data_IF_779687680521
#
_entry.id   IF_779687680521
#
_cell.length_a   1.000
_cell.length_b   1.000
_cell.length_c   1.000
_cell.angle_alpha   90.00
_cell.angle_beta   90.00
_cell.angle_gamma   90.00
#
_symmetry.space_group_name_H-M   'P 1'
#
loop_
_entity.id
_entity.type
_entity.pdbx_description
1 polymer ?
#
# COMPACT_ATOMS: atom_id res chain seq x y z
N UNK A 1 -7.54 32.69 2.39
CA UNK A 1 -7.39 31.84 3.52
C UNK A 1 -7.34 30.37 2.63
N UNK A 2 -6.45 28.86 3.09
CA UNK A 2 -6.77 28.00 2.50
C UNK A 2 -8.21 27.36 3.42
N UNK A 3 -8.76 26.95 2.65
CA UNK A 3 -10.36 26.68 3.01
C UNK A 3 -10.17 25.28 4.04
N UNK A 4 -9.13 24.57 4.29
CA UNK A 4 -9.21 23.98 5.27
C UNK A 4 -7.76 23.57 5.51
N UNK A 5 -7.33 23.11 6.75
CA UNK A 5 -5.57 22.72 7.09
C UNK A 5 -5.28 20.97 6.61
N UNK A 6 -4.37 20.68 6.76
CA UNK A 6 -4.03 19.07 5.91
C UNK A 6 -5.07 17.92 6.89
N UNK A 7 -4.69 18.80 8.38
CA UNK A 7 -5.21 17.30 8.83
C UNK A 7 -6.99 17.44 8.98
N UNK A 8 -7.17 19.19 8.50
CA UNK A 8 -9.00 18.59 8.41
C UNK A 8 -9.43 17.55 7.12
N UNK A 9 -8.94 18.15 5.86
CA UNK A 9 -8.87 17.48 4.69
C UNK A 9 -8.80 16.19 5.13
N UNK A 10 -7.83 15.39 5.42
CA UNK A 10 -7.30 13.77 5.61
C UNK A 10 -8.48 13.42 6.43
N UNK A 11 -8.87 14.26 7.71
CA UNK A 11 -9.87 13.73 8.39
C UNK A 11 -11.45 13.70 7.45
N UNK A 12 -11.37 14.95 6.54
CA UNK A 12 -12.54 14.88 5.48
C UNK A 12 -12.28 13.42 4.79
N UNK A 13 -11.78 13.49 4.17
CA UNK A 13 -11.17 12.34 3.25
C UNK A 13 -11.74 10.73 3.94
N UNK A 14 -10.85 10.84 5.03
CA UNK A 14 -11.45 9.14 6.00
C UNK A 14 -12.23 9.23 6.42
N UNK A 15 -13.39 10.02 6.77
CA UNK A 15 -14.59 9.97 7.27
C UNK A 15 -16.00 10.29 5.85
N UNK A 16 -15.64 10.46 5.22
CA UNK A 16 -16.92 10.82 4.41
C UNK A 16 -17.72 9.61 3.80
N UNK A 17 -18.61 9.37 3.68
CA UNK A 17 -19.57 7.79 3.12
C UNK A 17 -20.22 8.40 2.24
N UNK A 18 -20.40 7.59 1.43
CA UNK A 18 -21.39 8.09 0.15
C UNK A 18 -22.61 6.97 0.26
N UNK A 19 -22.09 5.69 0.81
CA UNK A 19 -23.01 4.43 0.78
C UNK A 19 -22.19 3.34 1.63
N UNK A 20 -22.83 2.37 1.81
CA UNK A 20 -22.08 1.30 2.92
C UNK A 20 -21.22 0.79 1.93
N UNK A 21 -20.32 0.26 2.79
CA UNK A 21 -19.04 -0.23 2.07
C UNK A 21 -18.12 -1.24 2.82
N UNK A 22 -17.16 -2.40 2.42
CA UNK A 22 -16.49 -3.05 3.17
C UNK A 22 -15.70 -2.42 3.99
N UNK A 23 -15.67 -2.51 5.26
CA UNK A 23 -15.40 -1.95 6.41
C UNK A 23 -14.00 -2.47 6.61
N UNK A 24 -13.05 -3.51 6.62
CA UNK A 24 -12.10 -3.72 6.50
C UNK A 24 -11.36 -3.11 5.12
N UNK A 25 -11.76 -3.22 4.17
CA UNK A 25 -11.10 -2.25 2.98
C UNK A 25 -10.88 -0.46 3.24
N UNK A 26 -12.22 -0.17 4.25
CA UNK A 26 -12.03 1.38 4.32
C UNK A 26 -11.11 1.56 5.44
N UNK A 27 -10.66 0.60 6.46
CA UNK A 27 -9.38 0.67 7.32
C UNK A 27 -8.18 0.71 6.62
N UNK A 28 -8.10 -0.84 5.69
CA UNK A 28 -6.91 -0.66 5.28
C UNK A 28 -6.74 0.68 4.03
N UNK A 29 -7.52 1.04 3.28
CA UNK A 29 -7.74 2.62 2.52
C UNK A 29 -7.24 3.73 3.32
N UNK A 30 -8.08 3.52 4.37
CA UNK A 30 -7.73 5.24 5.59
C UNK A 30 -6.44 5.22 6.00
N UNK A 31 -5.71 4.02 6.28
CA UNK A 31 -4.19 4.07 6.77
C UNK A 31 -3.27 4.36 5.50
N UNK A 32 -3.53 3.50 4.22
CA UNK A 32 -2.61 3.43 2.87
C UNK A 32 -2.47 5.28 2.92
N UNK A 33 -3.85 5.98 2.62
CA UNK A 33 -4.07 7.37 2.11
C UNK A 33 -3.39 8.42 3.40
N UNK A 34 -3.81 8.17 4.68
CA UNK A 34 -2.82 8.55 6.01
C UNK A 34 -1.66 9.04 5.80
N UNK A 35 -0.78 7.30 5.77
CA UNK A 35 0.41 7.48 4.95
C UNK A 35 1.06 8.40 4.56
N UNK A 36 0.64 8.35 3.28
CA UNK A 36 0.55 9.14 2.07
C UNK A 36 0.77 10.54 1.88
N UNK A 37 -0.05 11.16 2.41
CA UNK A 37 -0.31 12.63 2.79
C UNK A 37 0.60 12.84 3.98
N UNK A 38 1.06 12.13 4.84
CA UNK A 38 2.79 12.50 5.54
C UNK A 38 3.62 12.20 4.83
N UNK A 39 4.40 11.16 3.37
CA UNK A 39 4.80 11.31 3.37
C UNK A 39 5.31 12.50 1.95
N UNK A 40 3.76 13.38 1.49
CA UNK A 40 3.60 14.23 1.05
C UNK A 40 4.42 15.64 1.90
N UNK A 41 4.19 15.50 2.81
CA UNK A 41 4.53 16.33 3.58
C UNK A 41 5.74 16.28 4.23
N UNK A 42 6.33 15.50 4.44
CA UNK A 42 7.49 14.86 5.55
C UNK A 42 8.54 15.12 4.30
N UNK A 43 8.51 15.02 3.31
CA UNK A 43 9.47 14.82 2.30
C UNK A 43 9.20 16.07 1.30
N UNK A 44 8.34 16.66 1.29
CA UNK A 44 8.17 18.14 0.86
C UNK A 44 8.00 17.85 -1.06
N UNK A 45 6.94 16.92 -1.26
CA UNK A 45 7.18 16.52 -2.69
C UNK A 45 5.90 17.32 -3.18
N UNK A 46 6.64 18.12 -4.45
CA UNK A 46 6.08 19.04 -4.81
C UNK A 46 5.52 18.27 -6.11
N UNK A 47 4.43 19.56 -6.66
CA UNK A 47 3.09 19.07 -7.75
C UNK A 47 3.85 17.99 -8.91
N UNK A 48 4.79 18.06 -9.46
CA UNK A 48 5.27 17.26 -10.49
C UNK A 48 5.87 16.50 -10.06
N UNK A 49 6.71 16.11 -8.87
CA UNK A 49 6.97 14.70 -8.56
C UNK A 49 5.85 14.00 -8.01
N UNK A 50 4.66 14.86 -7.73
CA UNK A 50 3.32 13.89 -7.46
C UNK A 50 2.72 13.30 -8.74
N UNK A 51 2.87 14.50 -9.72
CA UNK A 51 1.92 14.04 -11.47
C UNK A 51 2.79 12.86 -12.16
N UNK A 52 4.76 12.62 -11.32
CA UNK A 52 5.40 11.94 -12.28
C UNK A 52 5.04 10.30 -11.90
N UNK A 53 4.95 10.61 -10.55
CA UNK A 53 4.36 9.12 -9.77
C UNK A 53 3.40 8.75 -10.17
N UNK A 54 2.20 9.47 -10.01
CA UNK A 54 0.79 8.60 -10.75
C UNK A 54 1.07 8.66 -11.76
N UNK A 55 2.00 9.17 -13.05
CA UNK A 55 2.40 8.92 -14.08
C UNK A 55 2.70 7.46 -14.35
N UNK A 56 3.70 7.22 -13.60
CA UNK A 56 4.54 6.32 -13.85
C UNK A 56 3.68 4.42 -13.01
N UNK A 57 2.88 5.15 -11.73
CA UNK A 57 1.49 4.10 -11.63
C UNK A 57 0.81 3.51 -12.73
N UNK A 58 0.04 4.35 -13.81
CA UNK A 58 -0.53 4.26 -14.72
C UNK A 58 0.14 3.50 -15.59
N UNK A 59 1.47 3.47 -16.26
CA UNK A 59 2.34 2.83 -16.84
C UNK A 59 2.41 1.75 -16.54
N UNK A 60 2.63 1.50 -15.42
CA UNK A 60 2.45 0.42 -14.35
C UNK A 60 1.79 -0.90 -14.70
N UNK A 61 0.74 -0.17 -14.31
CA UNK A 61 -0.80 -0.64 -14.93
C UNK A 61 -1.24 -1.20 -16.50
N UNK A 62 -0.98 -0.08 -17.02
CA UNK A 62 -1.08 -0.33 -18.69
C UNK A 62 0.33 -1.65 -19.14
N UNK A 63 1.14 -1.81 -18.25
CA UNK A 63 2.41 -2.55 -18.99
C UNK A 63 1.63 -4.41 -18.04
N UNK A 64 1.10 -4.03 -17.58
CA UNK A 64 0.72 -5.55 -16.42
C UNK A 64 2.02 -5.84 -15.54
N UNK A 65 2.49 -5.23 -15.27
CA UNK A 65 3.63 -5.46 -14.43
C UNK A 65 3.55 -5.23 -12.97
N UNK A 66 2.03 -5.37 -12.55
CA UNK A 66 2.14 -4.71 -11.21
C UNK A 66 2.71 -5.97 -10.08
N UNK A 67 2.36 -7.61 -10.61
CA UNK A 67 2.93 -8.08 -9.86
C UNK A 67 4.63 -8.45 -9.65
N UNK A 68 5.42 -7.93 -11.07
CA UNK A 68 6.73 -7.90 -10.88
C UNK A 68 7.01 -6.62 -10.21
N UNK A 69 6.56 -5.76 -10.22
CA UNK A 69 6.57 -4.32 -9.37
C UNK A 69 6.61 -4.97 -7.84
N UNK A 70 5.46 -5.72 -7.24
CA UNK A 70 5.72 -5.70 -6.11
C UNK A 70 6.22 -7.18 -5.55
N UNK A 71 7.27 -7.73 -6.58
CA UNK A 71 7.96 -8.96 -6.12
C UNK A 71 9.39 -8.52 -6.07
N UNK A 72 9.64 -7.40 -6.88
CA UNK A 72 10.99 -6.61 -6.69
C UNK A 72 11.33 -5.65 -5.85
N UNK A 73 10.21 -4.79 -5.25
CA UNK A 73 10.03 -4.34 -4.07
C UNK A 73 10.18 -5.07 -2.97
N UNK A 74 9.81 -6.41 -2.80
CA UNK A 74 9.73 -7.14 -1.23
C UNK A 74 8.66 -7.45 -1.07
N UNK A 75 7.64 -6.70 -1.41
CA UNK A 75 6.04 -7.09 -0.49
C UNK A 75 5.42 -9.16 -0.90
N UNK A 76 5.94 -9.45 -1.73
CA UNK A 76 6.05 -10.65 -1.69
C UNK A 76 6.68 -11.33 -0.60
N UNK A 77 8.10 -11.14 -0.52
CA UNK A 77 8.75 -11.75 0.47
C UNK A 77 8.42 -11.45 1.80
N UNK A 78 7.96 -10.12 1.90
CA UNK A 78 7.49 -9.36 3.51
C UNK A 78 6.24 -10.67 3.66
N UNK A 79 4.94 -10.78 2.91
CA UNK A 79 4.02 -11.82 3.10
C UNK A 79 4.96 -13.19 3.55
N UNK A 80 5.41 -13.37 2.91
CA UNK A 80 6.37 -15.29 3.32
C UNK A 80 7.17 -14.62 4.68
N UNK A 81 7.39 -13.65 4.88
CA UNK A 81 8.12 -13.51 6.15
C UNK A 81 7.01 -13.51 7.54
N UNK A 82 5.75 -13.22 7.10
CA UNK A 82 4.77 -13.11 8.03
C UNK A 82 4.42 -14.55 8.24
N UNK A 83 4.34 -15.06 6.90
CA UNK A 83 3.74 -16.69 7.29
C UNK A 83 4.81 -17.53 8.05
N UNK A 84 6.44 -17.48 7.78
CA UNK A 84 7.26 -17.80 8.35
C UNK A 84 6.84 -18.07 10.04
N UNK A 85 6.80 -16.55 10.53
CA UNK A 85 6.80 -16.15 12.06
C UNK A 85 5.51 -16.74 12.53
N UNK A 86 4.25 -16.78 11.11
CA UNK A 86 2.89 -17.13 12.10
C UNK A 86 3.16 -18.48 11.87
N UNK A 87 3.75 -19.22 11.34
CA UNK A 87 4.09 -20.80 12.02
C UNK A 87 4.97 -21.28 13.04
N UNK A 88 6.53 -20.42 13.01
CA UNK A 88 7.27 -20.18 14.02
C UNK A 88 6.30 -20.19 15.79
N UNK A 89 5.64 -18.59 15.90
CA UNK A 89 4.40 -18.61 16.87
C UNK A 89 3.67 -20.11 17.04
N UNK A 90 2.97 -20.85 15.97
CA UNK A 90 2.70 -22.12 15.99
C UNK A 90 2.89 -23.36 16.45
N UNK A 91 4.43 -23.46 16.63
CA UNK A 91 5.35 -24.44 16.77
C UNK A 91 5.25 -25.24 15.43
N UNK A 92 5.51 -24.62 14.49
CA UNK A 92 5.43 -25.47 12.64
C UNK A 92 6.58 -24.77 12.14
N UNK A 93 7.94 -24.79 13.12
CA UNK A 93 8.83 -24.49 12.11
C UNK A 93 9.66 -25.32 11.24
N UNK A 94 8.99 -26.54 11.32
CA UNK A 94 10.27 -27.51 10.53
C UNK A 94 9.44 -27.70 8.88
N UNK A 95 10.28 -28.24 7.84
CA UNK A 95 9.81 -27.97 6.39
C UNK A 95 10.74 -27.72 5.39
N UNK A 96 10.25 -27.82 4.48
CA UNK A 96 11.06 -27.30 3.35
C UNK A 96 10.84 -25.47 3.47
N UNK A 97 11.75 -24.75 3.27
CA UNK A 97 11.47 -23.33 3.39
C UNK A 97 10.42 -22.62 2.11
N UNK A 98 9.61 -21.86 2.47
CA UNK A 98 8.83 -21.59 1.27
C UNK A 98 9.61 -20.69 0.96
N UNK A 99 9.03 -19.61 -0.47
CA UNK A 99 9.59 -19.20 -1.47
C UNK A 99 8.65 -17.90 -1.90
N UNK A 100 8.42 -17.10 -2.68
CA UNK A 100 7.29 -16.29 -3.49
C UNK A 100 7.16 -17.06 -4.94
N UNK A 101 5.71 -17.14 -4.90
CA UNK A 101 5.18 -17.55 -6.35
C UNK A 101 5.94 -17.31 -7.53
N UNK A 102 5.92 -15.81 -7.57
CA UNK A 102 6.20 -14.87 -8.32
C UNK A 102 4.79 -14.85 -9.40
N UNK A 103 5.06 -13.93 -10.36
CA UNK A 103 3.50 -13.20 -11.50
C UNK A 103 3.35 -14.66 -12.60
N UNK A 104 4.26 -15.79 -12.65
CA UNK A 104 4.13 -16.29 -13.94
C UNK A 104 3.23 -17.73 -14.18
N UNK A 105 2.56 -17.89 -13.22
CA UNK A 105 2.37 -19.58 -13.20
C UNK A 105 0.84 -19.85 -14.16
#
# INVERSE_FOLDING_TARGET
>A
MAEFTPSQLLEQVNTRQVAPGNARVRAITERIVTDLFKTIDDLDITPDEFWAATGWLNRLGAAGQAGLITAGLGFDRLIDIRADEADERAGRAGGTPRAIEGPLF
#
